data_IF_809144916977
#
_entry.id   IF_809144916977
#
_cell.length_a   1.000
_cell.length_b   1.000
_cell.length_c   1.000
_cell.angle_alpha   90.00
_cell.angle_beta   90.00
_cell.angle_gamma   90.00
#
_symmetry.space_group_name_H-M   'P 1'
#
loop_
_entity.id
_entity.type
_entity.pdbx_description
1 polymer ?
#
# COMPACT_ATOMS: atom_id res chain seq x y z
N UNK A 1 28.52 2.95 0.90
CA UNK A 1 27.60 1.67 0.63
C UNK A 1 26.28 2.12 1.48
N UNK A 2 25.45 2.67 0.63
CA UNK A 2 24.37 2.79 0.79
C UNK A 2 23.39 1.44 1.12
N UNK A 3 22.94 1.07 2.59
CA UNK A 3 22.22 -0.23 2.49
C UNK A 3 21.31 -1.04 1.93
N UNK A 4 20.91 -1.59 1.62
CA UNK A 4 19.45 -2.62 1.24
C UNK A 4 18.66 -1.72 1.76
N UNK A 5 17.26 -1.38 1.04
CA UNK A 5 15.86 -0.29 1.51
C UNK A 5 15.04 -0.97 0.73
N UNK A 6 13.67 -0.51 1.18
CA UNK A 6 12.67 -1.15 1.38
C UNK A 6 12.06 0.18 0.50
N UNK A 7 11.60 0.27 -0.47
CA UNK A 7 10.49 0.94 -1.34
C UNK A 7 9.31 0.39 -1.03
N UNK A 8 8.69 1.63 -0.27
CA UNK A 8 6.85 1.31 0.07
C UNK A 8 5.90 2.03 -1.14
N UNK A 9 5.46 1.56 -1.94
CA UNK A 9 5.20 2.07 -3.36
C UNK A 9 3.76 2.34 -2.87
N UNK A 10 2.85 3.19 -2.84
CA UNK A 10 1.73 3.62 -2.69
C UNK A 10 0.79 4.15 -3.55
N UNK A 11 -0.30 2.96 -3.41
CA UNK A 11 -1.51 3.21 -4.45
C UNK A 11 -2.98 4.23 -3.53
N UNK A 12 -2.72 5.21 -3.61
CA UNK A 12 -3.80 6.26 -2.03
C UNK A 12 -4.98 5.94 -2.61
N UNK A 13 -5.40 6.11 -4.22
CA UNK A 13 -6.42 6.29 -4.43
C UNK A 13 -7.33 4.77 -4.63
N UNK A 14 -6.26 3.46 -4.76
CA UNK A 14 -7.07 2.27 -4.62
C UNK A 14 -7.39 2.33 -3.29
N UNK A 15 -6.58 2.54 -1.90
CA UNK A 15 -6.61 2.06 -0.80
C UNK A 15 -8.28 3.20 -0.65
N UNK A 16 -8.43 4.23 -0.57
CA UNK A 16 -9.57 5.00 -0.28
C UNK A 16 -10.56 4.62 -1.21
N UNK A 17 -10.15 4.07 -1.93
CA UNK A 17 -11.99 3.68 -2.90
C UNK A 17 -12.07 2.34 -2.55
N UNK A 18 -11.38 1.48 -1.75
CA UNK A 18 -11.76 0.55 -1.31
C UNK A 18 -12.52 0.52 0.30
N UNK A 19 -11.95 0.95 0.56
CA UNK A 19 -12.52 1.79 1.62
C UNK A 19 -13.70 2.26 1.94
N UNK A 20 -13.98 3.07 1.13
CA UNK A 20 -15.21 4.41 0.83
C UNK A 20 -16.14 3.13 0.01
N UNK A 21 -16.08 2.32 -1.25
CA UNK A 21 -16.89 1.87 -1.80
C UNK A 21 -17.11 0.67 -1.55
N UNK A 22 -16.15 -0.43 -1.06
CA UNK A 22 -16.76 -1.79 -0.48
C UNK A 22 -16.69 -1.97 0.62
N UNK A 23 -15.95 -0.96 1.53
CA UNK A 23 -16.41 -1.52 3.20
C UNK A 23 -17.68 -0.61 3.86
N UNK A 24 -17.23 0.59 3.71
CA UNK A 24 -18.16 1.84 4.08
C UNK A 24 -19.33 1.95 3.25
N UNK A 25 -19.51 1.87 2.02
CA UNK A 25 -20.37 2.25 1.36
C UNK A 25 -20.44 3.82 1.28
N UNK A 26 -19.78 4.68 1.56
CA UNK A 26 -19.53 5.97 1.76
C UNK A 26 -18.37 6.72 1.50
N UNK A 27 -17.95 7.99 1.37
CA UNK A 27 -16.81 8.69 1.76
C UNK A 27 -16.23 8.61 3.17
N UNK A 28 -15.04 7.70 3.54
CA UNK A 28 -14.30 7.64 4.93
C UNK A 28 -14.20 9.21 5.49
N UNK A 29 -14.34 9.23 6.56
CA UNK A 29 -14.45 9.62 7.67
C UNK A 29 -12.59 10.06 7.65
N UNK A 30 -12.10 11.24 8.46
CA UNK A 30 -10.70 11.16 8.58
C UNK A 30 -9.80 10.54 9.57
N UNK A 31 -11.05 10.30 10.57
CA UNK A 31 -10.15 9.28 11.61
C UNK A 31 -10.48 7.74 11.34
N UNK A 32 -11.42 7.37 9.60
CA UNK A 32 -11.16 5.86 9.20
C UNK A 32 -10.26 6.07 8.46
N UNK A 33 -9.35 6.93 7.57
CA UNK A 33 -8.52 6.82 6.85
C UNK A 33 -6.71 6.11 7.50
N UNK A 34 -6.19 5.63 6.64
CA UNK A 34 -4.91 5.23 6.96
C UNK A 34 -4.11 6.19 7.83
N UNK A 35 -3.10 5.72 8.54
CA UNK A 35 -2.26 6.81 9.53
C UNK A 35 -0.74 6.35 8.56
N UNK A 36 -0.72 6.70 7.33
CA UNK A 36 0.33 6.40 6.49
C UNK A 36 1.99 5.99 7.31
N UNK A 37 1.94 7.09 8.32
CA UNK A 37 3.19 6.98 8.83
C UNK A 37 3.45 5.47 9.42
N UNK A 38 2.55 5.36 10.47
CA UNK A 38 2.87 3.79 10.46
C UNK A 38 2.61 2.76 9.08
N UNK A 39 2.60 2.52 8.16
CA UNK A 39 2.51 1.66 7.38
C UNK A 39 4.28 2.24 6.70
N UNK A 40 4.80 2.81 7.02
CA UNK A 40 6.62 2.87 6.80
C UNK A 40 7.25 2.45 8.29
N UNK A 41 6.36 2.71 9.17
CA UNK A 41 6.95 2.19 10.45
C UNK A 41 6.88 0.66 10.58
N UNK A 42 6.10 -0.05 9.96
CA UNK A 42 5.90 -1.19 9.96
C UNK A 42 7.20 -1.76 9.09
N UNK A 43 6.93 -0.91 7.99
CA UNK A 43 7.88 -1.93 6.79
C UNK A 43 9.44 -1.37 7.21
N UNK A 44 10.04 -0.44 7.76
CA UNK A 44 10.82 -0.53 8.88
C UNK A 44 11.53 -1.49 9.92
N UNK A 45 10.16 -1.86 10.40
CA UNK A 45 10.50 -3.48 11.50
C UNK A 45 10.22 -4.32 10.55
N UNK A 46 9.50 -4.20 9.60
CA UNK A 46 9.63 -5.86 9.25
C UNK A 46 10.52 -6.35 8.35
N UNK A 47 11.42 -5.36 8.40
CA UNK A 47 12.86 -6.31 7.22
C UNK A 47 13.89 -5.39 7.64
N UNK A 48 13.94 -4.67 8.98
CA UNK A 48 15.14 -4.10 9.75
C UNK A 48 15.84 -3.19 8.70
N UNK A 49 15.26 -2.40 8.31
CA UNK A 49 15.93 -1.67 7.15
C UNK A 49 15.30 -0.40 7.14
N UNK A 50 15.95 0.57 6.09
CA UNK A 50 15.40 1.61 5.68
C UNK A 50 14.75 1.67 4.64
N UNK A 51 14.01 2.82 5.04
CA UNK A 51 12.46 3.04 4.06
C UNK A 51 12.33 3.97 3.08
N UNK A 52 11.78 3.73 1.96
CA UNK A 52 11.20 5.21 0.71
C UNK A 52 9.71 5.01 0.94
N UNK A 53 9.26 6.01 1.41
CA UNK A 53 7.69 5.92 1.23
C UNK A 53 7.26 7.00 -0.40
N UNK A 54 6.75 5.84 -1.21
CA UNK A 54 6.15 6.77 -2.62
C UNK A 54 5.04 6.73 -2.86
N UNK A 55 4.27 7.92 -2.67
CA UNK A 55 3.19 8.15 -2.54
C UNK A 55 2.66 8.36 -4.16
N UNK A 56 1.90 7.82 -4.60
CA UNK A 56 1.48 8.07 -6.34
C UNK A 56 0.44 8.69 -5.73
N UNK A 57 0.24 9.72 -6.82
CA UNK A 57 -1.15 11.18 -7.42
C UNK A 57 -1.42 11.35 -8.50
N UNK A 58 -2.60 11.05 -9.13
CA UNK A 58 -3.23 11.88 -9.95
C UNK A 58 -3.04 13.08 -10.30
N UNK A 59 -2.90 13.98 -10.98
CA UNK A 59 -2.65 15.35 -10.88
C UNK A 59 -2.60 15.74 -12.50
N UNK A 60 -3.85 15.29 -13.15
CA UNK A 60 -3.80 15.15 -14.88
C UNK A 60 -4.98 16.19 -14.78
N UNK A 61 -5.74 16.88 -13.87
CA UNK A 61 -6.43 17.94 -13.66
C UNK A 61 -5.65 19.13 -13.82
N UNK A 62 -4.28 19.15 -13.52
CA UNK A 62 -3.68 20.27 -13.21
C UNK A 62 -3.76 20.95 -11.50
N UNK A 63 -4.06 20.04 -10.84
CA UNK A 63 -4.27 20.38 -9.37
C UNK A 63 -3.48 19.56 -8.53
N UNK A 64 -3.48 19.37 -7.20
CA UNK A 64 -2.83 18.91 -6.25
C UNK A 64 -3.40 19.27 -4.97
N UNK A 65 -4.18 18.47 -4.11
CA UNK A 65 -4.05 18.57 -2.78
C UNK A 65 -3.29 18.75 -1.81
N UNK A 66 -3.37 20.45 -1.72
CA UNK A 66 -1.64 21.25 -1.45
C UNK A 66 -1.53 20.30 0.32
N UNK A 67 -2.64 20.30 1.08
CA UNK A 67 -2.50 20.05 2.16
C UNK A 67 -2.15 18.79 2.53
N UNK A 68 -2.90 17.81 1.66
CA UNK A 68 -2.29 16.22 1.85
C UNK A 68 -1.12 16.46 1.40
N UNK A 69 -0.19 16.92 0.00
CA UNK A 69 0.93 16.80 0.10
C UNK A 69 1.48 17.54 0.77
N UNK A 70 1.55 18.08 1.32
CA UNK A 70 2.45 18.93 2.75
C UNK A 70 2.11 17.68 3.95
N UNK A 71 1.17 16.91 4.20
CA UNK A 71 1.27 16.28 4.94
C UNK A 71 2.23 14.81 5.14
N UNK A 72 2.09 14.18 3.14
CA UNK A 72 3.12 13.41 3.22
C UNK A 72 4.52 13.35 3.24
N UNK A 73 5.34 14.84 2.96
CA UNK A 73 5.99 15.25 3.31
C UNK A 73 6.58 15.12 4.84
N UNK A 74 5.51 16.09 5.40
CA UNK A 74 5.79 16.39 7.03
C UNK A 74 6.00 14.59 7.26
N UNK A 75 4.92 13.86 7.15
CA UNK A 75 5.69 12.13 7.30
C UNK A 75 6.83 11.52 6.38
N UNK A 76 7.41 12.41 5.52
CA UNK A 76 8.79 11.81 5.28
C UNK A 76 8.43 10.75 4.04
N UNK A 77 7.39 10.86 3.15
CA UNK A 77 7.22 10.03 2.32
C UNK A 77 7.72 11.37 0.99
N UNK A 78 7.47 10.64 -0.21
CA UNK A 78 7.79 11.23 -1.20
C UNK A 78 6.57 11.11 -2.44
N UNK A 79 5.84 12.24 -2.56
CA UNK A 79 4.74 12.82 -3.42
C UNK A 79 5.42 12.59 -4.57
N UNK A 80 4.39 11.41 -5.55
CA UNK A 80 4.80 11.63 -6.82
C UNK A 80 3.89 11.90 -7.84
N UNK A 81 3.34 12.72 -8.00
CA UNK A 81 2.21 13.50 -8.84
C UNK A 81 2.66 13.15 -10.43
N UNK A 82 1.96 12.52 -10.79
CA UNK A 82 1.96 12.10 -12.34
C UNK A 82 0.28 12.82 -13.23
N UNK A 83 0.84 13.05 -14.64
CA UNK A 83 -0.21 13.30 -15.31
C UNK A 83 0.36 13.23 -16.29
N UNK A 84 -1.46 12.88 -17.54
CA UNK A 84 -1.26 12.42 -18.60
C UNK A 84 -2.84 12.40 -19.25
N UNK A 85 -3.22 11.73 -20.10
CA UNK A 85 -4.57 11.29 -21.05
C UNK A 85 -5.58 11.23 -20.13
N UNK A 86 -7.17 11.76 -20.14
CA UNK A 86 -8.06 11.70 -19.55
C UNK A 86 -8.12 10.16 -19.07
N UNK A 87 -7.74 9.04 -20.16
CA UNK A 87 -8.07 7.57 -20.37
C UNK A 87 -6.99 6.85 -19.84
N UNK A 88 -5.72 7.67 -19.19
CA UNK A 88 -5.03 6.91 -19.01
C UNK A 88 -5.16 6.84 -17.34
N UNK A 89 -4.96 5.48 -16.94
CA UNK A 89 -4.63 5.22 -15.31
C UNK A 89 -2.95 5.58 -14.83
N UNK A 90 -2.64 6.87 -14.83
CA UNK A 90 -1.58 7.54 -14.39
C UNK A 90 -1.29 7.24 -12.96
N UNK A 91 -1.44 6.45 -12.11
CA UNK A 91 -0.84 5.80 -11.28
C UNK A 91 -0.32 4.88 -11.06
N UNK A 92 -1.37 3.60 -12.14
CA UNK A 92 -1.05 2.36 -12.16
C UNK A 92 0.03 2.26 -12.86
N UNK A 93 0.52 3.16 -13.97
CA UNK A 93 0.98 2.98 -15.09
C UNK A 93 2.67 3.69 -14.38
N UNK A 94 2.39 4.76 -13.23
CA UNK A 94 3.81 5.27 -12.60
C UNK A 94 4.11 4.06 -11.31
N UNK A 95 3.23 3.28 -11.23
CA UNK A 95 3.60 2.34 -10.27
C UNK A 95 4.00 0.94 -10.98
N UNK A 96 3.64 0.44 -12.07
CA UNK A 96 3.90 -0.01 -12.90
C UNK A 96 5.24 0.05 -13.39
N UNK A 97 5.82 0.98 -14.39
CA UNK A 97 6.98 1.64 -14.19
C UNK A 97 7.97 2.14 -13.15
N UNK A 98 7.56 2.04 -11.97
CA UNK A 98 8.48 2.14 -10.72
C UNK A 98 8.58 0.51 -10.14
N UNK A 99 8.38 -0.10 -10.45
CA UNK A 99 7.83 -1.94 -10.39
C UNK A 99 9.42 -2.31 -11.38
N UNK A 100 9.23 -1.81 -12.10
CA UNK A 100 9.69 -2.35 -13.42
C UNK A 100 11.27 -1.61 -13.62
N UNK A 101 11.24 -0.24 -12.99
CA UNK A 101 13.09 -0.15 -13.23
C UNK A 101 13.82 -0.53 -11.93
N UNK A 102 12.92 -0.61 -10.92
CA UNK A 102 13.33 -1.66 -9.48
C UNK A 102 14.20 -3.33 -10.10
N UNK A 103 13.54 -3.40 -11.09
CA UNK A 103 14.32 -4.36 -11.57
C UNK A 103 16.30 -4.36 -11.48
N UNK A 104 16.32 -3.27 -12.01
CA UNK A 104 18.41 -2.79 -11.92
C UNK A 104 18.58 -2.45 -10.81
N UNK A 105 17.79 -3.03 -9.49
CA UNK A 105 18.19 -1.95 -8.35
C UNK A 105 18.35 -2.94 -7.13
N UNK A 106 19.57 -2.98 -6.48
CA UNK A 106 19.46 -3.73 -5.04
C UNK A 106 18.56 -3.56 -4.22
N UNK A 107 16.94 -3.33 -3.92
CA UNK A 107 16.10 -3.27 -3.35
C UNK A 107 14.40 -4.03 -3.09
N UNK A 108 14.52 -3.98 -1.62
CA UNK A 108 13.27 -4.53 -1.34
C UNK A 108 11.90 -3.47 -1.80
N UNK A 109 10.53 -4.55 -1.97
CA UNK A 109 9.52 -3.97 -2.66
C UNK A 109 8.13 -4.30 -1.31
N UNK A 110 7.33 -3.04 -0.87
CA UNK A 110 6.51 -3.76 -0.35
C UNK A 110 5.04 -2.31 -1.38
N UNK A 111 4.08 -3.18 -1.95
CA UNK A 111 3.07 -2.40 -2.73
C UNK A 111 2.20 -2.32 -1.65
N UNK A 112 1.26 -1.12 -1.60
CA UNK A 112 0.30 -0.82 -1.15
C UNK A 112 -1.15 -0.69 -2.08
N UNK A 113 -1.67 -1.86 -2.12
CA UNK A 113 -2.35 -1.92 -3.13
C UNK A 113 -3.18 -3.26 -3.20
N UNK A 114 -4.49 -3.55 -3.39
CA UNK A 114 -5.09 -4.31 -4.10
C UNK A 114 -5.20 -5.43 -5.23
N UNK A 115 -5.01 -4.22 -5.80
CA UNK A 115 -5.04 -4.29 -7.47
C UNK A 115 -4.45 -5.39 -8.36
N UNK A 116 -4.93 -6.28 -8.79
CA UNK A 116 -4.54 -7.41 -10.04
C UNK A 116 -3.45 -6.85 -10.86
N UNK A 117 -3.48 -5.63 -11.45
CA UNK A 117 -2.57 -5.03 -12.42
C UNK A 117 -1.36 -5.04 -12.19
N UNK A 118 -0.70 -5.19 -10.85
CA UNK A 118 0.68 -5.22 -10.54
C UNK A 118 0.95 -6.33 -10.12
N UNK A 119 0.48 -8.13 -10.51
CA UNK A 119 0.84 -9.46 -10.36
C UNK A 119 1.89 -9.69 -11.11
N UNK A 120 1.73 -9.23 -12.19
CA UNK A 120 3.18 -9.54 -13.27
C UNK A 120 4.39 -8.84 -13.09
N UNK A 121 3.86 -7.52 -12.59
CA UNK A 121 5.32 -6.73 -11.86
C UNK A 121 5.61 -7.20 -11.14
N UNK A 122 5.46 -7.62 -9.96
CA UNK A 122 6.27 -7.97 -8.64
C UNK A 122 5.87 -9.79 -8.51
N UNK A 123 5.89 -10.53 -9.70
CA UNK A 123 6.28 -11.55 -10.02
C UNK A 123 7.93 -11.62 -10.72
N UNK A 124 7.86 -10.55 -11.23
CA UNK A 124 9.38 -10.32 -12.10
C UNK A 124 10.59 -9.74 -10.84
N UNK A 125 9.78 -9.57 -9.66
CA UNK A 125 10.88 -8.65 -8.68
C UNK A 125 10.58 -9.75 -7.87
N UNK A 126 9.99 -10.69 -7.73
CA UNK A 126 10.47 -12.12 -6.80
C UNK A 126 11.00 -13.08 -7.31
N UNK A 127 12.29 -13.15 -7.78
CA UNK A 127 13.26 -13.83 -8.22
C UNK A 127 14.06 -14.34 -7.54
N UNK A 128 13.56 -14.63 -5.94
CA UNK A 128 13.95 -15.07 -4.79
C UNK A 128 15.29 -14.41 -4.38
N UNK A 129 15.97 -13.49 -4.96
CA UNK A 129 16.56 -12.26 -4.45
C UNK A 129 17.15 -11.34 -3.80
N UNK A 130 15.15 -11.07 -3.40
CA UNK A 130 14.79 -9.88 -3.07
C UNK A 130 13.46 -10.10 -2.26
N UNK A 131 12.81 -9.32 -1.14
CA UNK A 131 11.97 -9.74 -0.05
C UNK A 131 10.57 -8.29 -0.93
N UNK A 132 9.91 -9.18 -1.35
CA UNK A 132 8.81 -8.53 -2.30
C UNK A 132 7.19 -8.90 -1.46
N UNK A 133 6.59 -7.58 -0.99
CA UNK A 133 5.35 -7.77 -0.36
C UNK A 133 4.05 -7.47 -0.45
N UNK A 134 2.74 -7.25 -0.05
CA UNK A 134 2.11 -6.33 -0.27
C UNK A 134 0.96 -6.15 0.91
N UNK A 135 0.76 -4.74 0.86
CA UNK A 135 0.07 -4.31 2.19
C UNK A 135 -1.55 -3.94 1.65
N UNK A 136 -2.09 -4.98 1.76
CA UNK A 136 -3.72 -4.51 1.31
C UNK A 136 -4.76 -4.78 2.78
N UNK A 137 -6.16 -5.04 2.32
CA UNK A 137 -7.30 -5.73 3.37
C UNK A 137 -7.55 -6.89 2.37
N UNK A 138 -6.84 -7.74 3.34
CA UNK A 138 -6.56 -9.20 2.44
C UNK A 138 -8.00 -9.78 1.91
N UNK A 139 -9.42 -9.61 2.30
CA UNK A 139 -10.37 -9.79 1.95
C UNK A 139 -10.52 -9.22 0.29
N UNK A 140 -10.02 -7.93 -0.10
CA UNK A 140 -10.32 -7.20 -1.35
C UNK A 140 -8.99 -7.45 -2.10
N UNK A 141 -7.84 -8.04 -1.53
CA UNK A 141 -6.99 -8.15 -2.04
C UNK A 141 -7.06 -9.22 -4.11
N UNK A 142 -6.12 -9.26 -4.57
CA UNK A 142 -6.01 -10.14 -5.92
C UNK A 142 -5.84 -11.05 -5.59
N UNK A 143 -6.72 -12.27 -5.70
CA UNK A 143 -6.18 -13.68 -5.16
C UNK A 143 -4.69 -14.31 -6.47
N UNK A 144 -4.38 -13.33 -7.11
CA UNK A 144 -3.11 -13.69 -7.93
C UNK A 144 -2.13 -13.45 -7.31
N UNK A 145 -1.85 -12.77 -6.11
CA UNK A 145 -0.96 -12.02 -5.05
C UNK A 145 -0.34 -14.06 -4.31
N UNK A 146 -1.45 -14.60 -3.99
CA UNK A 146 -1.41 -15.59 -3.11
C UNK A 146 -0.40 -16.66 -4.48
N UNK A 147 -0.83 -16.51 -5.68
CA UNK A 147 -0.05 -17.23 -6.52
C UNK A 147 1.27 -17.14 -6.86
N UNK A 148 1.95 -15.88 -6.62
CA UNK A 148 3.38 -15.23 -6.24
C UNK A 148 4.09 -15.49 -4.88
N UNK A 149 3.63 -16.34 -4.04
CA UNK A 149 3.92 -16.84 -3.53
C UNK A 149 4.86 -15.76 -1.99
N UNK A 150 4.38 -14.65 -2.09
CA UNK A 150 4.77 -12.97 -1.69
C UNK A 150 4.03 -13.10 -0.79
N UNK A 151 4.36 -12.45 0.62
CA UNK A 151 3.20 -12.00 1.99
C UNK A 151 2.60 -10.85 1.28
N UNK A 152 1.03 -11.18 1.89
CA UNK A 152 0.25 -10.10 1.83
C UNK A 152 -0.06 -9.44 3.76
N UNK A 153 0.32 -8.80 3.82
CA UNK A 153 0.42 -7.98 5.31
C UNK A 153 -0.75 -7.31 5.17
N UNK A 154 -1.60 -7.49 6.31
CA UNK A 154 -2.87 -6.88 6.92
C UNK A 154 -2.86 -5.48 7.03
N UNK A 155 -3.50 -4.46 6.67
CA UNK A 155 -3.42 -3.02 7.03
C UNK A 155 -3.98 -2.49 8.19
N UNK A 156 -4.85 -3.17 8.57
CA UNK A 156 -5.59 -2.98 9.92
C UNK A 156 -4.53 -3.95 10.85
N UNK A 157 -4.81 -4.96 10.85
CA UNK A 157 -4.62 -6.36 12.31
C UNK A 157 -3.04 -6.29 12.08
N UNK A 158 -2.54 -6.02 10.59
CA UNK A 158 -0.65 -6.61 11.14
C UNK A 158 0.09 -4.87 11.03
N UNK A 159 -0.69 -4.29 10.46
CA UNK A 159 0.15 -2.86 10.11
C UNK A 159 -0.23 -1.93 11.10
N UNK A 160 -1.64 -2.13 12.07
CA UNK A 160 -2.16 -1.45 12.58
C UNK A 160 -2.38 0.17 11.96
N UNK A 161 -2.74 0.15 10.94
CA UNK A 161 -2.89 1.68 10.48
C UNK A 161 -4.06 2.16 10.92
N UNK A 162 -4.83 2.13 11.35
CA UNK A 162 -5.91 2.90 11.98
C UNK A 162 -6.37 3.36 13.15
N UNK A 163 -7.16 4.02 13.55
CA UNK A 163 -7.34 4.50 14.86
C UNK A 163 -8.63 4.11 15.33
N UNK A 164 -9.31 3.64 14.77
CA UNK A 164 -10.62 2.60 14.52
C UNK A 164 -10.55 1.19 13.93
N UNK A 165 -11.33 0.67 14.90
CA UNK A 165 -11.69 -0.63 14.16
C UNK A 165 -12.73 -0.54 12.70
N UNK A 166 -12.09 -1.25 11.62
CA UNK A 166 -13.27 -0.89 10.59
C UNK A 166 -14.36 -2.08 10.56
N UNK A 167 -15.62 -1.87 10.56
CA UNK A 167 -16.44 -2.82 9.95
C UNK A 167 -16.38 -3.82 9.17
N UNK A 168 -15.41 -4.40 9.32
CA UNK A 168 -14.92 -5.70 8.35
C UNK A 168 -15.50 -6.82 8.63
N UNK A 169 -16.01 -7.68 7.64
CA UNK A 169 -16.52 -8.88 7.37
C UNK A 169 -15.09 -9.70 6.68
N UNK A 170 -14.45 -10.58 7.56
CA UNK A 170 -13.12 -11.51 7.07
C UNK A 170 -13.23 -12.61 7.48
N UNK A 171 -12.39 -13.62 6.65
CA UNK A 171 -11.52 -14.70 7.72
C UNK A 171 -10.70 -14.35 8.71
N UNK A 172 -10.59 -14.98 9.47
CA UNK A 172 -9.92 -14.79 10.61
C UNK A 172 -9.34 -16.17 11.36
N UNK A 173 -7.69 -16.25 10.61
CA UNK A 173 -7.31 -17.69 11.10
C UNK A 173 -7.68 -17.90 12.62
N UNK A 174 -8.12 -19.19 13.21
CA UNK A 174 -8.43 -19.29 14.64
C UNK A 174 -7.08 -19.14 15.65
N UNK A 175 -6.08 -19.00 15.17
CA UNK A 175 -4.69 -19.04 16.15
C UNK A 175 -4.07 -17.65 16.26
N UNK A 176 -4.88 -16.97 15.85
CA UNK A 176 -4.79 -15.05 15.75
C UNK A 176 -6.11 -14.87 15.99
N UNK A 177 -7.06 -15.58 16.31
CA UNK A 177 -8.04 -15.15 16.77
C UNK A 177 -8.43 -14.69 18.41
N UNK A 178 -8.51 -13.31 18.75
CA UNK A 178 -8.83 -12.69 19.93
C UNK A 178 -10.67 -12.65 20.16
N UNK A 179 -10.78 -12.89 21.21
CA UNK A 179 -12.49 -12.51 21.30
C UNK A 179 -12.87 -11.82 21.64
N UNK A 180 -11.95 -10.62 22.67
CA UNK A 180 -12.13 -9.19 23.33
C UNK A 180 -12.09 -8.48 22.21
N UNK A 181 -11.59 -8.57 21.35
CA UNK A 181 -12.22 -7.24 19.98
C UNK A 181 -13.17 -7.12 19.19
N UNK A 182 -14.33 -8.24 19.79
CA UNK A 182 -15.63 -8.82 19.44
C UNK A 182 -16.65 -8.07 20.26
N UNK A 183 -16.56 -7.97 21.90
CA UNK A 183 -17.11 -8.01 22.85
C UNK A 183 -17.29 -6.45 23.25
N UNK A 184 -17.00 -5.79 22.68
CA UNK A 184 -17.18 -4.05 23.44
C UNK A 184 -17.78 -2.83 22.58
#
# INVERSE_FOLDING_TARGET
MTGRRTFVLVDGENIDATLGNSLLNRRPLPEERPRWERVTTYAEELWDQPVTGLFFLNASNGQLPGAFVQALLAMDYRPVPLAGRSDEKVVDVGIQRTLDALLAHEADVLLVSHDADFAAHLDRLADGSRKVGVLAFREYASTQFDGLGIEVHDLEDEVGAFNVTLPRVRIIPLDTFDPETFLR
#
